data_IF_272675198614
#
_entry.id   IF_272675198614
#
_cell.length_a   1.000
_cell.length_b   1.000
_cell.length_c   1.000
_cell.angle_alpha   90.00
_cell.angle_beta   90.00
_cell.angle_gamma   90.00
#
_symmetry.space_group_name_H-M   'P 1'
#
loop_
_entity.id
_entity.type
_entity.pdbx_description
1 polymer ?
#
# COMPACT_ATOMS: atom_id res chain seq x y z
N UNK A 1 -6.19 27.96 -26.00
CA UNK A 1 -6.35 26.44 -24.77
C UNK A 1 -5.10 25.64 -25.23
N UNK A 2 -4.23 25.38 -23.75
CA UNK A 2 -3.27 24.13 -24.17
C UNK A 2 -4.37 22.94 -24.06
N UNK A 3 -3.92 22.14 -24.92
CA UNK A 3 -4.47 20.80 -24.82
C UNK A 3 -4.95 20.30 -23.36
N UNK A 4 -6.11 19.33 -23.39
CA UNK A 4 -6.18 18.56 -21.88
C UNK A 4 -4.93 17.59 -21.81
N UNK A 5 -4.60 17.80 -20.45
CA UNK A 5 -3.63 17.00 -19.71
C UNK A 5 -4.19 15.84 -19.41
N UNK A 6 -3.43 14.80 -19.59
CA UNK A 6 -4.28 13.59 -18.52
C UNK A 6 -3.47 13.58 -17.42
N UNK A 7 -4.21 13.25 -16.18
CA UNK A 7 -4.29 13.40 -14.49
C UNK A 7 -4.47 12.08 -14.43
N UNK A 8 -3.72 11.43 -13.22
CA UNK A 8 -3.50 10.55 -12.87
C UNK A 8 -3.80 11.04 -11.36
N UNK A 9 -4.61 10.68 -10.52
CA UNK A 9 -4.86 10.76 -9.36
C UNK A 9 -4.66 9.23 -8.41
N UNK A 10 -3.92 9.26 -7.67
CA UNK A 10 -3.79 8.27 -7.44
C UNK A 10 -3.84 7.68 -5.76
N UNK A 11 -4.33 7.35 -4.83
CA UNK A 11 -4.80 7.44 -3.59
C UNK A 11 -4.95 6.29 -2.88
N UNK A 12 -3.71 6.51 -1.87
CA UNK A 12 -3.62 5.05 -1.03
C UNK A 12 -4.74 4.51 -0.88
N UNK A 13 -4.36 3.13 -0.82
CA UNK A 13 -4.92 2.03 -0.13
C UNK A 13 -5.39 1.39 1.23
N UNK A 14 -6.70 1.74 1.63
CA UNK A 14 -6.54 1.60 2.94
C UNK A 14 -6.81 -0.23 3.35
N UNK A 15 -6.01 -0.71 4.55
CA UNK A 15 -6.62 -2.17 4.27
C UNK A 15 -7.81 -2.42 4.67
N UNK A 16 -8.56 -3.22 4.05
CA UNK A 16 -10.00 -3.38 4.73
C UNK A 16 -10.29 -4.79 5.88
N UNK A 17 -9.47 -3.61 7.05
CA UNK A 17 -9.71 -4.64 7.99
C UNK A 17 -10.48 -3.73 9.74
N UNK A 18 -10.69 -2.30 9.31
CA UNK A 18 -10.83 -1.94 10.13
C UNK A 18 -11.77 -0.70 9.53
N UNK A 19 -12.46 0.16 10.73
CA UNK A 19 -13.11 1.57 9.72
C UNK A 19 -11.79 2.52 9.71
N UNK A 20 -12.61 3.91 8.90
CA UNK A 20 -11.57 4.24 8.22
C UNK A 20 -12.02 6.04 9.67
N UNK A 21 -11.07 6.47 9.94
CA UNK A 21 -11.21 8.20 10.56
C UNK A 21 -11.34 9.07 10.14
N UNK A 22 -11.39 10.21 10.57
CA UNK A 22 -11.09 11.84 9.59
C UNK A 22 -9.72 11.85 9.32
N UNK A 23 -8.92 11.07 10.11
CA UNK A 23 -7.64 11.56 9.43
C UNK A 23 -6.98 10.88 8.23
N UNK A 24 -7.67 9.57 7.81
CA UNK A 24 -7.26 9.29 6.48
C UNK A 24 -8.55 10.51 5.65
N UNK A 25 -9.17 10.32 5.64
CA UNK A 25 -10.27 11.80 4.78
C UNK A 25 -9.87 12.73 4.66
N UNK A 26 -9.18 13.33 5.71
CA UNK A 26 -8.46 14.91 5.72
C UNK A 26 -6.78 14.10 5.05
N UNK A 27 -6.63 13.51 5.23
CA UNK A 27 -4.72 13.49 4.91
C UNK A 27 -4.58 13.12 3.62
N UNK A 28 -5.25 12.24 3.17
CA UNK A 28 -5.84 11.61 0.89
C UNK A 28 -6.65 11.74 0.89
N UNK A 29 -8.04 11.44 1.13
CA UNK A 29 -8.96 11.72 0.58
C UNK A 29 -9.56 12.62 -0.22
N UNK A 30 -9.88 13.30 0.67
CA UNK A 30 -10.68 14.55 0.81
C UNK A 30 -9.09 15.66 -0.14
N UNK A 31 -8.39 15.92 0.13
CA UNK A 31 -6.96 16.36 -0.99
C UNK A 31 -7.22 16.23 -2.32
N UNK A 32 -7.07 14.68 -2.30
CA UNK A 32 -7.25 13.96 -3.48
C UNK A 32 -8.52 14.45 -4.54
N UNK A 33 -9.73 14.50 -3.84
CA UNK A 33 -11.17 15.20 -4.67
C UNK A 33 -10.91 16.44 -5.31
N UNK A 34 -10.60 17.01 -4.18
CA UNK A 34 -10.28 18.20 -4.39
C UNK A 34 -9.69 19.07 -5.73
N UNK A 35 -8.00 18.26 -5.53
CA UNK A 35 -7.26 18.27 -7.08
C UNK A 35 -7.77 17.75 -8.53
N UNK A 36 -8.48 16.23 -7.74
CA UNK A 36 -9.40 15.98 -8.93
C UNK A 36 -10.67 16.85 -9.91
N UNK A 37 -11.24 17.09 -8.66
CA UNK A 37 -12.59 18.48 -9.18
C UNK A 37 -11.82 19.54 -9.78
N UNK A 38 -10.59 20.22 -9.28
CA UNK A 38 -9.80 21.53 -9.74
C UNK A 38 -9.27 20.86 -11.73
N UNK A 39 -8.73 19.86 -11.76
CA UNK A 39 -8.03 19.51 -13.09
C UNK A 39 -9.74 19.34 -14.06
N UNK A 40 -10.75 18.61 -13.61
CA UNK A 40 -11.84 18.36 -14.35
C UNK A 40 -12.52 19.94 -14.61
N UNK A 41 -12.68 20.94 -13.81
CA UNK A 41 -13.54 21.84 -13.69
C UNK A 41 -12.34 22.75 -14.61
N UNK A 42 -10.85 22.60 -14.95
CA UNK A 42 -10.22 23.54 -15.74
C UNK A 42 -9.95 22.82 -17.32
N UNK A 43 -10.65 21.61 -17.65
CA UNK A 43 -11.25 21.20 -18.46
C UNK A 43 -9.85 19.76 -18.55
N UNK A 44 -9.33 19.24 -17.85
CA UNK A 44 -8.56 18.66 -18.29
C UNK A 44 -8.92 17.05 -17.59
N UNK A 45 -8.12 15.98 -18.44
CA UNK A 45 -8.78 14.41 -18.31
C UNK A 45 -8.29 13.61 -17.18
N UNK A 46 -9.07 13.51 -15.87
CA UNK A 46 -8.41 12.93 -14.82
C UNK A 46 -9.34 11.60 -14.77
N UNK A 47 -8.09 10.59 -13.93
CA UNK A 47 -8.44 9.36 -13.95
C UNK A 47 -8.11 9.08 -12.12
N UNK A 48 -9.24 9.78 -11.51
CA UNK A 48 -8.87 8.96 -9.85
C UNK A 48 -9.04 7.86 -9.57
N UNK A 49 -8.30 7.45 -8.68
CA UNK A 49 -8.65 5.88 -8.68
C UNK A 49 -7.68 5.39 -7.33
N UNK A 50 -8.69 4.37 -6.75
CA UNK A 50 -8.02 3.95 -5.45
C UNK A 50 -8.41 2.37 -5.55
N UNK A 51 -9.16 1.83 -3.98
CA UNK A 51 -9.35 0.78 -3.74
C UNK A 51 -8.93 0.12 -2.07
N UNK A 52 -9.78 -0.86 -1.40
CA UNK A 52 -9.32 -1.71 -0.33
C UNK A 52 -8.05 -2.30 -1.08
N UNK A 53 -7.36 -2.57 0.13
CA UNK A 53 -5.93 -3.38 0.04
C UNK A 53 -6.44 -4.44 0.70
N UNK A 54 -6.25 -5.77 0.61
CA UNK A 54 -7.26 -6.72 1.04
C UNK A 54 -6.26 -8.00 1.84
N UNK A 55 -4.93 -7.53 1.35
CA UNK A 55 -4.07 -8.62 1.09
C UNK A 55 -2.79 -8.58 2.48
N UNK A 56 -3.31 -7.68 3.08
CA UNK A 56 -2.53 -7.35 4.53
C UNK A 56 -2.58 -8.25 5.57
N UNK A 57 -1.41 -8.60 6.23
CA UNK A 57 -1.53 -9.09 7.33
C UNK A 57 -2.89 -9.20 8.39
N UNK A 58 -3.42 -7.46 8.96
CA UNK A 58 -3.80 -6.70 9.41
C UNK A 58 -5.13 -7.93 9.03
N UNK A 59 -5.45 -8.47 7.71
CA UNK A 59 -7.17 -8.79 7.79
C UNK A 59 -7.07 -10.23 7.86
N UNK A 60 -6.07 -11.54 7.87
CA UNK A 60 -6.10 -12.77 8.12
C UNK A 60 -5.95 -12.53 10.13
N UNK A 61 -5.22 -11.44 10.21
CA UNK A 61 -5.27 -11.80 11.90
C UNK A 61 -6.57 -11.07 12.30
N UNK A 62 -7.43 -10.59 11.82
CA UNK A 62 -8.85 -9.92 12.31
C UNK A 62 -9.47 -10.87 11.97
N UNK A 63 -9.14 -11.50 10.77
CA UNK A 63 -10.41 -13.16 10.69
C UNK A 63 -10.64 -14.16 11.77
N UNK A 64 -8.73 -14.13 12.09
CA UNK A 64 -8.56 -15.63 13.41
C UNK A 64 -9.23 -14.88 14.67
N UNK A 65 -9.10 -13.64 14.80
CA UNK A 65 -9.59 -12.76 15.87
C UNK A 65 -10.98 -13.51 15.97
N UNK A 66 -11.78 -13.25 14.66
CA UNK A 66 -13.29 -12.86 15.17
C UNK A 66 -13.79 -13.97 14.42
N UNK A 67 -13.06 -15.52 14.29
CA UNK A 67 -13.52 -16.58 13.53
C UNK A 67 -14.26 -16.60 12.85
N UNK A 68 -13.67 -15.68 11.34
CA UNK A 68 -14.61 -15.52 10.18
C UNK A 68 -13.49 -16.10 9.48
N UNK A 69 -13.89 -15.71 8.00
CA UNK A 69 -13.07 -15.92 6.83
C UNK A 69 -12.37 -14.66 6.43
N UNK A 70 -10.92 -14.08 5.84
CA UNK A 70 -10.52 -13.42 5.74
C UNK A 70 -11.70 -12.17 4.61
N UNK A 71 -12.38 -13.19 4.10
CA UNK A 71 -13.09 -12.45 2.76
C UNK A 71 -14.33 -11.54 3.73
N UNK A 72 -15.30 -12.47 4.42
CA UNK A 72 -15.97 -11.44 5.38
C UNK A 72 -15.44 -10.49 5.70
N UNK A 73 -14.11 -10.31 6.44
CA UNK A 73 -13.93 -8.70 7.03
C UNK A 73 -13.15 -8.18 5.45
N UNK A 74 -13.31 -8.53 4.84
CA UNK A 74 -12.98 -7.44 3.25
C UNK A 74 -14.55 -7.44 2.73
N UNK A 75 -15.21 -8.00 2.84
CA UNK A 75 -16.62 -7.61 2.41
C UNK A 75 -16.93 -6.66 3.66
N UNK A 76 -17.25 -6.90 4.65
CA UNK A 76 -17.89 -5.62 5.67
C UNK A 76 -17.06 -4.59 5.47
N UNK A 77 -15.78 -3.94 5.65
CA UNK A 77 -15.13 -3.20 5.21
C UNK A 77 -15.03 -2.68 4.26
N UNK A 78 -14.61 -3.10 2.87
CA UNK A 78 -14.78 -2.34 1.68
C UNK A 78 -16.35 -1.88 1.43
N UNK A 79 -17.30 -2.69 1.57
CA UNK A 79 -18.86 -1.89 1.97
C UNK A 79 -19.06 -0.81 2.53
N UNK A 80 -18.30 -0.54 4.00
CA UNK A 80 -18.36 0.78 4.69
C UNK A 80 -17.48 1.91 3.99
N UNK A 81 -16.18 1.35 3.22
CA UNK A 81 -15.17 2.52 2.74
C UNK A 81 -16.38 3.03 1.32
N UNK A 82 -16.87 2.38 1.08
CA UNK A 82 -17.55 2.42 -0.76
C UNK A 82 -18.82 4.23 0.39
N UNK A 83 -19.57 2.85 1.12
CA UNK A 83 -20.91 3.98 1.50
C UNK A 83 -19.88 5.46 2.17
N UNK A 84 -18.76 5.04 2.77
CA UNK A 84 -18.30 5.98 3.36
C UNK A 84 -17.94 7.15 2.33
N UNK A 85 -17.07 6.96 1.24
CA UNK A 85 -16.88 7.87 0.14
C UNK A 85 -18.37 8.83 -0.36
N UNK A 86 -19.26 7.92 -0.50
CA UNK A 86 -20.77 8.30 -1.28
C UNK A 86 -21.14 9.66 -0.30
N UNK A 87 -20.82 9.04 1.21
CA UNK A 87 -21.54 9.99 2.13
C UNK A 87 -21.17 11.40 2.21
N UNK A 88 -19.67 11.46 2.25
CA UNK A 88 -19.18 12.47 1.79
C UNK A 88 -18.54 13.00 0.60
N UNK A 89 -19.20 12.65 -0.28
CA UNK A 89 -19.13 13.17 -2.10
C UNK A 89 -17.51 12.78 -2.44
N UNK A 90 -16.73 12.06 -2.51
CA UNK A 90 -15.42 11.72 -3.12
C UNK A 90 -16.19 11.53 -4.43
N UNK A 91 -15.51 11.45 -5.42
CA UNK A 91 -16.00 11.38 -6.96
C UNK A 91 -14.62 10.73 -7.51
N UNK A 92 -15.03 9.10 -7.33
CA UNK A 92 -13.76 8.36 -8.10
C UNK A 92 -14.72 8.07 -9.81
N UNK A 93 -13.28 8.39 -10.50
CA UNK A 93 -13.34 6.84 -11.75
C UNK A 93 -13.69 5.75 -11.84
N UNK A 94 -12.52 5.58 -10.15
CA UNK A 94 -12.92 3.79 -10.70
C UNK A 94 -11.99 3.58 -8.66
N UNK A 95 -13.14 3.12 -7.90
CA UNK A 95 -12.61 2.47 -6.27
C UNK A 95 -13.20 1.33 -6.47
N UNK A 96 -11.80 0.39 -6.42
CA UNK A 96 -11.91 -1.10 -6.61
C UNK A 96 -11.50 -1.50 -5.67
N UNK A 97 -10.88 -3.04 -5.74
CA UNK A 97 -10.32 -3.69 -4.28
C UNK A 97 -8.97 -4.51 -5.15
N UNK A 98 -7.82 -5.11 -4.35
CA UNK A 98 -6.37 -6.00 -4.37
C UNK A 98 -7.20 -6.97 -4.69
N UNK A 99 -8.04 -7.77 -4.32
CA UNK A 99 -8.64 -9.19 -4.44
C UNK A 99 -9.53 -9.29 -5.83
N UNK A 100 -9.50 -8.29 -6.85
CA UNK A 100 -10.11 -8.75 -8.08
C UNK A 100 -8.75 -9.71 -8.95
N UNK A 101 -10.16 -10.22 -9.61
CA UNK A 101 -9.01 -11.05 -11.24
C UNK A 101 -8.01 -10.05 -11.84
N UNK A 102 -8.31 -9.11 -12.17
CA UNK A 102 -7.98 -7.58 -13.01
C UNK A 102 -6.45 -7.76 -12.02
N UNK A 103 -6.56 -7.17 -10.85
CA UNK A 103 -5.07 -7.30 -10.04
C UNK A 103 -4.26 -8.24 -9.77
N UNK A 104 -5.11 -9.45 -9.50
CA UNK A 104 -4.21 -10.77 -9.32
C UNK A 104 -3.12 -10.87 -10.73
N UNK A 105 -4.13 -10.60 -11.91
CA UNK A 105 -3.18 -11.04 -13.18
C UNK A 105 -2.24 -10.09 -13.32
N UNK A 106 -2.93 -8.55 -13.18
CA UNK A 106 -1.67 -7.52 -13.31
C UNK A 106 -0.27 -7.57 -12.30
N UNK A 107 -0.67 -8.01 -11.09
CA UNK A 107 0.38 -8.10 -9.91
C UNK A 107 1.36 -9.09 -10.57
N UNK A 108 1.11 -10.44 -10.94
CA UNK A 108 1.48 -11.34 -11.82
C UNK A 108 2.23 -11.07 -12.91
N UNK A 109 1.84 -10.26 -14.03
CA UNK A 109 2.49 -9.53 -15.11
C UNK A 109 3.77 -8.65 -14.50
N UNK A 110 3.66 -8.04 -13.70
CA UNK A 110 4.42 -6.99 -12.83
C UNK A 110 5.50 -7.89 -12.53
N UNK A 111 5.41 -9.27 -11.60
CA UNK A 111 6.51 -10.20 -10.87
C UNK A 111 7.18 -10.48 -12.25
N UNK A 112 6.19 -11.44 -13.46
CA UNK A 112 7.04 -11.82 -14.77
C UNK A 112 7.94 -10.90 -15.28
N UNK A 113 7.78 -9.96 -15.65
CA UNK A 113 8.66 -8.71 -16.02
C UNK A 113 9.43 -8.41 -15.58
N UNK A 114 9.59 -8.11 -14.13
CA UNK A 114 10.48 -7.82 -13.81
C UNK A 114 11.63 -9.35 -12.98
N UNK A 115 11.19 -10.24 -13.09
CA UNK A 115 11.59 -11.69 -13.00
C UNK A 115 12.53 -11.81 -14.05
N UNK A 116 11.91 -11.56 -15.44
CA UNK A 116 12.75 -11.26 -16.66
C UNK A 116 13.74 -10.55 -16.88
N UNK A 117 13.57 -9.48 -16.03
CA UNK A 117 14.48 -8.16 -16.29
C UNK A 117 15.66 -8.70 -15.50
N UNK A 118 15.35 -9.16 -14.69
CA UNK A 118 16.64 -10.03 -13.86
C UNK A 118 16.79 -8.91 -12.26
N UNK A 119 15.39 -8.46 -12.39
CA UNK A 119 15.24 -7.81 -10.84
C UNK A 119 14.55 -8.66 -9.44
N UNK A 120 14.57 -9.96 -9.87
CA UNK A 120 13.87 -10.68 -8.57
C UNK A 120 14.77 -11.94 -8.62
N UNK A 121 14.69 -12.54 -7.68
CA UNK A 121 15.62 -13.40 -7.66
C UNK A 121 15.55 -14.00 -6.05
N UNK A 122 15.59 -15.92 -6.06
CA UNK A 122 15.09 -16.38 -4.74
C UNK A 122 16.39 -16.02 -3.97
N UNK A 123 16.09 -16.36 -2.37
CA UNK A 123 17.23 -16.48 -1.43
C UNK A 123 16.41 -17.28 -0.28
N UNK A 124 17.18 -17.84 0.71
CA UNK A 124 16.85 -18.55 2.08
C UNK A 124 16.87 -18.20 2.82
N UNK A 125 15.81 -17.48 3.85
CA UNK A 125 16.17 -16.71 5.31
C UNK A 125 15.56 -17.67 6.21
N UNK A 126 15.86 -17.24 7.15
CA UNK A 126 15.39 -17.36 8.67
C UNK A 126 14.13 -16.89 8.65
N UNK A 127 12.97 -17.33 9.35
CA UNK A 127 11.72 -16.70 9.41
C UNK A 127 11.15 -17.19 10.87
N UNK A 128 10.20 -16.53 11.64
CA UNK A 128 10.18 -17.11 12.83
C UNK A 128 8.68 -18.27 12.28
N UNK A 129 8.86 -19.14 13.43
CA UNK A 129 8.00 -20.21 13.14
C UNK A 129 7.25 -20.51 14.38
N UNK A 130 5.89 -20.75 14.62
CA UNK A 130 5.00 -20.98 15.80
C UNK A 130 4.86 -23.19 15.52
N UNK A 131 5.80 -23.56 16.78
CA UNK A 131 5.68 -25.08 16.73
C UNK A 131 4.45 -25.45 17.53
N UNK A 132 3.59 -24.45 17.93
CA UNK A 132 2.30 -24.87 18.42
C UNK A 132 1.01 -24.96 17.17
N UNK A 133 1.12 -24.00 16.58
CA UNK A 133 0.52 -23.78 15.76
C UNK A 133 1.08 -24.32 14.42
N UNK A 134 2.46 -25.11 14.21
CA UNK A 134 2.77 -25.45 12.90
C UNK A 134 2.90 -24.66 11.64
N UNK A 135 3.17 -23.27 11.67
CA UNK A 135 3.61 -22.29 10.70
C UNK A 135 3.80 -20.90 10.89
N UNK A 136 4.82 -20.82 9.90
CA UNK A 136 5.64 -19.12 10.08
C UNK A 136 4.60 -17.98 10.36
N UNK A 137 4.94 -17.35 10.90
CA UNK A 137 4.55 -15.83 11.43
C UNK A 137 4.90 -14.64 10.72
N UNK A 138 4.20 -14.47 9.73
CA UNK A 138 4.63 -12.61 8.86
C UNK A 138 4.27 -11.91 9.99
N UNK A 139 5.21 -11.06 9.55
CA UNK A 139 4.57 -9.47 9.94
C UNK A 139 3.90 -9.50 11.78
N UNK A 140 2.21 -9.21 11.14
CA UNK A 140 1.70 -9.17 12.59
C UNK A 140 1.18 -10.32 13.41
N UNK A 141 1.68 -11.23 12.82
CA UNK A 141 1.50 -12.60 13.80
C UNK A 141 2.30 -12.62 15.19
N UNK A 142 3.67 -11.65 14.81
CA UNK A 142 4.72 -11.33 15.54
C UNK A 142 4.46 -10.20 16.44
N UNK A 143 4.73 -10.27 18.24
CA UNK A 143 4.22 -9.26 18.86
C UNK A 143 5.85 -8.90 19.69
N UNK A 144 6.74 -8.21 19.98
CA UNK A 144 7.57 -8.02 20.94
C UNK A 144 7.99 -6.78 21.00
N UNK A 145 9.28 -6.39 21.89
CA UNK A 145 9.79 -5.07 21.65
C UNK A 145 10.88 -4.75 20.64
N UNK A 146 10.36 -3.37 20.36
CA UNK A 146 10.86 -2.72 19.35
C UNK A 146 12.41 -2.63 19.70
N UNK A 147 13.61 -2.88 18.71
CA UNK A 147 15.26 -3.22 19.00
C UNK A 147 15.40 -1.47 18.60
N UNK A 148 14.83 -0.22 18.28
CA UNK A 148 15.16 1.22 18.14
C UNK A 148 14.53 1.65 18.88
N UNK A 149 13.18 2.04 19.65
CA UNK A 149 12.95 2.81 20.99
C UNK A 149 12.15 2.05 22.16
N UNK A 150 12.51 0.76 22.23
CA UNK A 150 12.34 -0.28 22.96
C UNK A 150 10.72 -0.28 23.70
N UNK A 151 9.99 0.28 22.54
CA UNK A 151 8.32 -0.28 22.93
C UNK A 151 7.89 -1.60 22.58
N UNK A 152 7.26 -2.27 23.46
CA UNK A 152 7.68 -3.74 24.22
C UNK A 152 5.84 -4.04 22.97
N UNK A 153 5.15 -3.73 22.65
CA UNK A 153 4.27 -4.37 22.13
C UNK A 153 4.15 -3.92 20.59
N UNK A 154 5.32 -3.75 19.60
CA UNK A 154 5.78 -3.61 18.63
C UNK A 154 5.45 -4.80 17.49
N UNK A 155 4.83 -4.25 16.52
CA UNK A 155 4.83 -5.62 15.43
C UNK A 155 5.64 -6.07 14.53
N UNK A 156 5.54 -6.87 13.88
CA UNK A 156 6.77 -7.39 13.18
C UNK A 156 7.01 -6.79 12.04
N UNK A 157 5.74 -5.32 11.36
CA UNK A 157 6.54 -5.22 10.02
C UNK A 157 6.92 -3.32 9.94
N UNK A 158 5.96 -2.99 11.33
CA UNK A 158 6.06 -1.32 11.49
C UNK A 158 6.17 -1.37 12.96
N UNK A 159 6.65 -0.68 13.84
CA UNK A 159 6.72 -0.21 15.25
C UNK A 159 5.56 0.74 15.34
N UNK A 160 4.32 0.56 16.07
CA UNK A 160 3.76 1.51 16.14
C UNK A 160 3.43 2.83 16.86
N UNK A 161 5.46 2.92 17.59
CA UNK A 161 5.02 4.05 18.47
C UNK A 161 6.60 4.52 17.54
N UNK A 162 7.14 4.45 17.07
CA UNK A 162 8.07 4.89 16.27
C UNK A 162 8.27 5.43 15.22
N UNK A 163 7.52 4.51 14.39
CA UNK A 163 7.02 4.50 12.79
C UNK A 163 8.49 3.65 12.04
N UNK A 164 8.61 3.04 12.73
CA UNK A 164 10.37 2.43 11.71
C UNK A 164 9.74 0.84 10.95
N UNK A 165 9.90 0.77 10.23
CA UNK A 165 9.72 -0.65 9.52
C UNK A 165 10.68 -1.56 10.13
N UNK A 166 10.53 -2.98 10.76
CA UNK A 166 10.75 -3.81 11.42
C UNK A 166 10.60 -5.35 10.43
N UNK A 167 11.44 -6.02 10.68
CA UNK A 167 11.21 -7.73 10.34
C UNK A 167 11.24 -8.05 11.32
N UNK A 168 9.97 -9.31 11.71
CA UNK A 168 9.74 -10.02 12.65
C UNK A 168 10.76 -10.68 13.55
N UNK A 169 12.11 -10.78 12.90
CA UNK A 169 13.21 -11.33 13.59
C UNK A 169 14.43 -10.43 14.19
N UNK A 170 13.99 -9.17 13.67
CA UNK A 170 14.52 -8.17 14.61
C UNK A 170 13.72 -7.90 15.98
N UNK A 171 12.63 -8.09 16.13
CA UNK A 171 11.90 -8.00 17.58
C UNK A 171 12.68 -8.66 18.95
N UNK A 172 12.59 -7.62 19.68
CA UNK A 172 13.65 -8.36 20.77
C UNK A 172 12.18 -9.16 21.82
N UNK A 173 12.77 -10.74 22.18
CA UNK A 173 11.60 -11.18 22.81
C UNK A 173 10.62 -11.31 22.06
N UNK A 174 10.32 -11.62 20.83
CA UNK A 174 9.49 -12.34 20.18
C UNK A 174 8.00 -13.43 20.65
N UNK A 175 6.90 -13.33 20.20
CA UNK A 175 5.88 -14.21 21.15
C UNK A 175 5.31 -14.30 19.45
N UNK A 176 4.69 -15.38 19.65
CA UNK A 176 3.45 -15.95 18.59
C UNK A 176 1.74 -14.94 19.03
N UNK A 177 1.48 -14.04 18.07
CA UNK A 177 0.12 -13.58 18.42
C UNK A 177 -1.00 -14.86 17.94
N UNK A 178 -0.78 -16.14 18.08
CA UNK A 178 -1.62 -17.12 18.22
C UNK A 178 -1.69 -17.62 19.35
N UNK A 179 -0.62 -18.22 20.02
CA UNK A 179 -0.80 -19.11 20.70
C UNK A 179 0.18 -18.52 21.78
N UNK A 180 1.18 -17.57 21.64
CA UNK A 180 1.74 -16.51 22.55
C UNK A 180 2.80 -17.37 23.23
N UNK A 181 3.06 -18.28 22.31
CA UNK A 181 4.53 -19.34 21.97
C UNK A 181 5.66 -18.71 21.95
N UNK A 182 7.21 -18.75 22.25
CA UNK A 182 7.68 -18.35 21.79
C UNK A 182 8.36 -18.68 20.49
N UNK A 183 8.42 -18.34 19.18
CA UNK A 183 8.98 -18.72 17.83
C UNK A 183 10.40 -19.02 17.87
N UNK A 184 10.44 -20.36 16.64
CA UNK A 184 11.47 -20.79 16.67
C UNK A 184 12.33 -20.06 15.21
N UNK A 185 13.44 -20.22 14.95
CA UNK A 185 13.87 -19.76 13.32
C UNK A 185 13.72 -21.04 13.07
N UNK A 186 13.28 -21.04 11.45
CA UNK A 186 13.25 -21.77 10.37
C UNK A 186 13.65 -21.61 9.17
N UNK A 187 14.66 -21.89 8.43
CA UNK A 187 14.43 -21.82 6.72
C UNK A 187 13.71 -21.73 5.61
N UNK A 188 13.30 -20.74 5.19
CA UNK A 188 12.45 -20.92 4.16
C UNK A 188 12.77 -20.29 3.12
N UNK A 189 12.46 -20.45 1.61
CA UNK A 189 13.23 -20.09 0.18
C UNK A 189 11.94 -18.70 -0.05
N UNK A 190 12.19 -17.07 -0.46
CA UNK A 190 11.35 -16.32 -0.77
C UNK A 190 11.68 -16.28 -2.21
N UNK A 191 11.25 -15.28 -2.71
CA UNK A 191 11.17 -14.29 -3.89
C UNK A 191 11.81 -13.07 -3.41
N UNK A 192 12.45 -12.55 -3.79
CA UNK A 192 13.19 -10.82 -3.55
C UNK A 192 13.32 -10.29 -4.27
N UNK A 193 13.14 -8.64 -4.56
CA UNK A 193 12.97 -7.61 -5.11
C UNK A 193 13.97 -6.94 -4.99
N UNK A 194 14.96 -7.54 -6.02
CA UNK A 194 16.72 -6.66 -5.68
C UNK A 194 16.74 -5.40 -5.76
N UNK A 195 16.40 -4.29 -4.93
CA UNK A 195 16.20 -3.38 -4.68
C UNK A 195 17.69 -2.65 -5.03
N UNK A 196 18.64 -2.97 -4.41
CA UNK A 196 19.99 -2.95 -4.49
C UNK A 196 20.52 -2.24 -6.12
N UNK A 197 20.09 -2.97 -6.63
CA UNK A 197 20.04 -3.39 -8.22
C UNK A 197 19.67 -1.42 -8.79
N UNK A 198 18.37 -1.22 -8.22
CA UNK A 198 17.82 0.68 -9.19
C UNK A 198 19.00 1.49 -7.77
N UNK A 199 19.87 1.35 -6.81
CA UNK A 199 20.39 2.23 -6.32
C UNK A 199 20.82 3.58 -6.55
N UNK A 200 21.73 3.61 -8.19
CA UNK A 200 22.17 4.62 -8.84
C UNK A 200 20.66 5.51 -9.45
N UNK A 201 19.98 4.70 -10.20
CA UNK A 201 19.21 5.08 -11.20
C UNK A 201 17.81 5.69 -10.35
N UNK A 202 17.25 5.29 -9.29
CA UNK A 202 16.65 5.62 -8.53
C UNK A 202 16.87 7.25 -7.93
N UNK A 203 18.37 7.17 -7.42
CA UNK A 203 18.93 8.48 -6.33
C UNK A 203 18.77 9.35 -7.90
N UNK A 204 19.67 9.34 -9.14
CA UNK A 204 19.74 10.17 -10.26
C UNK A 204 18.20 10.46 -9.91
N UNK A 205 16.77 10.17 -10.17
CA UNK A 205 15.72 10.40 -10.43
C UNK A 205 15.09 11.12 -9.27
N UNK A 206 15.48 11.02 -8.33
CA UNK A 206 14.71 12.06 -7.09
C UNK A 206 15.34 13.06 -7.32
N UNK A 207 16.96 12.89 -7.34
CA UNK A 207 17.63 14.70 -7.08
C UNK A 207 17.04 15.03 -8.28
N UNK A 208 16.56 14.52 -9.68
CA UNK A 208 16.42 15.42 -10.51
C UNK A 208 14.73 15.97 -9.96
N UNK A 209 13.94 15.28 -8.85
CA UNK A 209 12.68 16.14 -8.71
C UNK A 209 12.97 17.43 -8.43
N UNK A 210 11.52 18.42 -8.92
CA UNK A 210 11.23 19.62 -8.81
C UNK A 210 9.75 19.61 -8.24
N UNK A 211 9.42 20.63 -7.11
CA UNK A 211 8.17 20.90 -6.72
C UNK A 211 7.62 19.90 -5.71
N UNK A 212 8.14 18.91 -5.71
CA UNK A 212 7.56 17.59 -4.47
C UNK A 212 7.90 18.47 -2.56
N UNK A 213 6.95 18.08 -2.13
CA UNK A 213 7.21 18.65 -1.02
C UNK A 213 8.61 17.91 -0.27
N UNK A 214 9.46 19.19 0.67
CA UNK A 214 10.77 18.81 0.71
C UNK A 214 11.01 17.80 2.07
N UNK A 215 9.57 17.59 3.10
CA UNK A 215 10.16 16.27 3.34
C UNK A 215 9.99 14.56 2.90
N UNK A 216 9.01 14.35 1.91
CA UNK A 216 9.00 13.35 0.63
C UNK A 216 10.21 13.15 0.65
N UNK A 217 11.04 14.32 -0.49
CA UNK A 217 12.01 14.21 -1.09
C UNK A 217 13.53 13.95 -0.12
N UNK A 218 13.62 14.17 1.02
CA UNK A 218 14.54 14.09 1.71
C UNK A 218 14.68 13.07 2.60
N UNK A 219 13.34 12.65 2.93
CA UNK A 219 12.85 10.98 3.25
C UNK A 219 13.48 9.82 2.55
N UNK A 220 13.17 10.10 0.76
CA UNK A 220 13.24 9.07 -0.30
C UNK A 220 14.74 9.05 -0.48
N UNK A 221 15.41 10.19 -0.58
CA UNK A 221 17.12 10.45 -1.09
C UNK A 221 17.60 10.09 0.48
N UNK A 222 17.29 10.15 1.75
CA UNK A 222 18.00 9.98 2.90
C UNK A 222 18.01 8.06 2.60
N UNK A 223 16.62 7.39 2.85
CA UNK A 223 16.90 6.10 2.69
C UNK A 223 17.07 5.35 1.42
N UNK A 224 17.53 5.63 0.22
CA UNK A 224 18.01 5.47 -0.59
C UNK A 224 20.23 5.46 -0.27
N UNK A 225 20.37 6.75 0.14
CA UNK A 225 21.78 7.01 0.39
C UNK A 225 22.63 6.03 1.66
N UNK A 226 21.23 5.46 2.68
CA UNK A 226 21.63 4.58 3.37
C UNK A 226 21.82 3.34 2.89
N UNK A 227 21.79 3.14 1.36
CA UNK A 227 21.43 1.50 0.88
C UNK A 227 20.67 1.14 0.82
N UNK A 228 19.87 0.49 -0.62
CA UNK A 228 18.91 0.04 -0.46
C UNK A 228 19.49 -1.86 -0.63
N UNK A 229 18.72 -2.24 0.39
CA UNK A 229 18.17 -3.88 1.01
C UNK A 229 17.20 -4.26 -0.56
N UNK A 230 17.82 -5.20 -0.51
CA UNK A 230 16.51 -6.38 -1.03
C UNK A 230 15.69 -6.60 -0.56
N UNK A 231 14.57 -6.85 -1.04
CA UNK A 231 13.13 -6.60 -0.11
C UNK A 231 12.40 -8.88 -0.46
N UNK A 232 12.18 -9.58 0.75
CA UNK A 232 11.05 -10.24 -0.04
C UNK A 232 9.80 -9.66 -0.28
N UNK A 233 9.65 -10.35 -1.13
CA UNK A 233 7.83 -9.90 -2.29
C UNK A 233 7.36 -11.07 -1.82
N UNK A 234 7.30 -12.61 -1.29
CA UNK A 234 6.77 -13.47 -1.18
C UNK A 234 6.49 -13.85 0.68
N UNK A 235 5.60 -14.61 0.97
CA UNK A 235 5.81 -14.78 2.10
C UNK A 235 4.95 -16.30 1.89
N UNK A 236 5.39 -16.87 3.75
CA UNK A 236 3.89 -17.77 3.91
C UNK A 236 2.85 -18.00 4.37
N UNK A 237 1.92 -17.60 3.41
CA UNK A 237 0.56 -17.31 3.84
C UNK A 237 -0.37 -17.98 2.54
N UNK A 238 -1.25 -17.94 2.98
CA UNK A 238 -2.62 -18.83 2.69
C UNK A 238 -3.56 -17.60 1.54
N UNK A 239 -3.63 -16.85 1.96
CA UNK A 239 -4.30 -14.88 1.52
C UNK A 239 -3.35 -14.19 0.91
N UNK A 240 -3.59 -14.04 -0.25
CA UNK A 240 -3.10 -13.40 -1.06
C UNK A 240 -2.81 -13.53 -2.98
N UNK A 241 -2.18 -12.98 -3.55
CA UNK A 241 -2.46 -13.11 -5.02
C UNK A 241 -1.28 -14.22 -5.22
N UNK A 242 -1.38 -15.11 -6.25
CA UNK A 242 -0.62 -16.73 -6.30
C UNK A 242 0.70 -16.23 -6.81
N UNK A 243 1.71 -17.27 -6.60
CA UNK A 243 2.94 -16.67 -7.29
C UNK A 243 2.83 -17.18 -8.87
N UNK A 244 2.88 -16.68 -9.94
CA UNK A 244 2.96 -16.91 -10.97
C UNK A 244 3.61 -18.07 -11.97
N UNK A 245 3.19 -18.63 -12.89
CA UNK A 245 4.15 -19.91 -13.56
C UNK A 245 4.91 -19.02 -14.59
N UNK A 246 6.06 -19.42 -14.58
CA UNK A 246 6.76 -20.56 -14.35
C UNK A 246 7.97 -20.53 -12.91
N UNK A 247 7.16 -19.57 -11.67
CA UNK A 247 8.32 -18.89 -10.57
C UNK A 247 7.40 -19.49 -9.42
N UNK A 248 6.45 -20.35 -9.41
CA UNK A 248 6.00 -21.38 -8.56
C UNK A 248 6.25 -22.19 -7.78
N UNK A 249 7.51 -22.59 -8.06
CA UNK A 249 8.58 -23.71 -7.84
C UNK A 249 9.89 -23.71 -6.49
N UNK A 250 9.07 -22.30 -5.39
CA UNK A 250 9.70 -22.14 -4.20
C UNK A 250 8.67 -22.71 -2.93
N UNK A 251 7.96 -23.63 -3.30
CA UNK A 251 6.81 -24.53 -2.62
C UNK A 251 5.49 -24.03 -2.60
N UNK A 252 4.94 -25.11 -1.66
CA UNK A 252 3.42 -24.78 -1.48
C UNK A 252 3.09 -23.58 -0.13
N UNK A 253 2.24 -23.26 -0.57
CA UNK A 253 1.80 -22.26 0.83
C UNK A 253 1.87 -21.09 0.63
N UNK A 254 2.92 -20.18 -0.21
CA UNK A 254 3.31 -18.69 -0.59
C UNK A 254 2.52 -18.40 -1.84
N UNK A 255 2.71 -16.87 -1.32
CA UNK A 255 1.70 -15.60 -1.75
C UNK A 255 2.71 -14.48 -1.75
N UNK A 256 2.49 -13.77 -3.18
CA UNK A 256 3.11 -12.58 -3.30
C UNK A 256 2.79 -11.43 -2.12
N UNK A 257 3.76 -10.96 -1.68
CA UNK A 257 3.25 -10.03 -0.26
C UNK A 257 2.39 -8.68 -0.57
N UNK A 258 1.77 -8.25 0.20
CA UNK A 258 0.85 -7.37 0.30
C UNK A 258 1.80 -5.94 -0.19
N UNK A 259 3.33 -5.64 0.36
CA UNK A 259 3.88 -4.64 0.21
C UNK A 259 4.35 -4.39 -1.07
N UNK A 260 4.33 -5.60 -2.47
CA UNK A 260 4.93 -5.54 -3.98
C UNK A 260 3.57 -5.09 -4.05
N UNK A 261 2.41 -6.29 -3.95
CA UNK A 261 1.27 -5.82 -4.66
C UNK A 261 0.18 -4.67 -4.62
N UNK A 262 0.46 -4.04 -3.71
CA UNK A 262 -0.36 -3.30 -3.20
C UNK A 262 -0.52 -1.97 -4.03
N UNK A 263 0.93 -1.18 -4.26
CA UNK A 263 1.12 -0.47 -5.08
C UNK A 263 0.96 -0.49 -6.63
N UNK A 264 0.82 -1.69 -7.16
CA UNK A 264 0.56 -2.39 -8.26
C UNK A 264 -0.85 -2.09 -8.24
N UNK A 265 -1.42 -1.78 -7.41
CA UNK A 265 -3.38 -1.35 -7.61
C UNK A 265 -3.45 -0.39 -8.26
N UNK A 266 -2.56 0.54 -7.94
CA UNK A 266 -3.16 1.56 -9.09
C UNK A 266 -2.85 1.39 -10.91
N UNK A 267 -1.71 0.61 -11.17
CA UNK A 267 -2.07 0.26 -12.44
C UNK A 267 -3.05 -0.21 -12.85
N UNK A 268 -3.64 -1.65 -11.90
CA UNK A 268 -4.32 -2.38 -12.57
C UNK A 268 -6.16 -1.95 -12.30
N UNK A 269 -5.94 -0.86 -11.38
CA UNK A 269 -6.91 -0.15 -11.23
C UNK A 269 -7.70 0.90 -12.76
N UNK A 270 -6.15 1.26 -12.94
CA UNK A 270 -6.39 1.58 -14.56
C UNK A 270 -6.71 1.19 -15.37
N UNK A 271 -6.46 -0.22 -15.63
CA UNK A 271 -6.67 -1.46 -16.38
C UNK A 271 -7.76 -1.54 -16.19
N UNK A 272 -8.57 -1.85 -15.21
CA UNK A 272 -10.23 -2.42 -15.29
C UNK A 272 -10.75 -1.10 -15.50
N UNK A 273 -10.54 -0.21 -14.78
CA UNK A 273 -11.61 1.05 -15.44
C UNK A 273 -11.54 1.17 -17.06
N UNK A 274 -10.10 1.06 -17.75
CA UNK A 274 -10.39 0.84 -19.04
C UNK A 274 -11.38 -0.36 -19.83
N UNK A 275 -11.06 -1.45 -19.73
CA UNK A 275 -12.20 -2.58 -19.59
C UNK A 275 -13.65 -2.13 -19.41
N UNK A 276 -13.62 -1.40 -18.01
CA UNK A 276 -15.43 -1.24 -17.65
C UNK A 276 -15.97 -0.04 -18.97
N UNK A 277 -14.59 0.58 -19.29
CA UNK A 277 -15.52 2.02 -20.34
C UNK A 277 -15.26 1.55 -21.87
N UNK A 278 -14.81 -0.35 -21.99
CA UNK A 278 -15.25 -0.23 -23.26
C UNK A 278 -13.81 0.04 -24.40
N UNK A 279 -12.76 0.58 -23.50
CA UNK A 279 -11.66 1.00 -24.20
C UNK A 279 -11.03 0.04 -23.27
N UNK A 280 -9.91 -1.24 -23.64
CA UNK A 280 -9.02 -1.80 -22.76
C UNK A 280 -8.07 -1.05 -22.61
N UNK A 281 -7.54 -0.51 -23.61
CA UNK A 281 -6.31 0.83 -23.76
C UNK A 281 -6.20 1.80 -23.58
N UNK A 282 -7.15 2.39 -22.98
CA UNK A 282 -7.20 3.93 -22.49
C UNK A 282 -6.49 4.54 -21.45
N UNK A 283 -6.13 3.26 -20.23
CA UNK A 283 -5.37 3.26 -18.75
C UNK A 283 -3.82 3.53 -19.60
N UNK A 284 -3.39 3.58 -20.68
CA UNK A 284 -2.08 3.75 -21.69
C UNK A 284 -2.08 5.44 -21.35
N UNK A 285 -2.93 5.95 -22.06
CA UNK A 285 -2.67 7.59 -22.05
C UNK A 285 -2.54 8.43 -20.43
N UNK A 286 -2.63 7.45 -19.55
CA UNK A 286 -2.24 7.91 -18.25
C UNK A 286 -0.99 7.69 -17.74
N UNK A 287 -0.27 6.72 -18.18
CA UNK A 287 0.83 5.36 -17.85
C UNK A 287 1.83 5.75 -18.80
N UNK A 288 1.54 5.69 -19.97
CA UNK A 288 2.67 5.57 -21.47
C UNK A 288 3.10 6.66 -22.08
N UNK A 289 1.78 7.81 -22.21
CA UNK A 289 2.15 9.01 -22.21
C UNK A 289 3.10 9.61 -21.66
N UNK A 290 3.98 10.09 -22.35
CA UNK A 290 4.96 10.86 -21.37
C UNK A 290 4.35 12.24 -20.95
N UNK A 291 3.63 12.81 -21.46
CA UNK A 291 2.92 14.28 -21.12
C UNK A 291 1.88 13.95 -20.01
N UNK A 292 1.64 13.26 -19.91
CA UNK A 292 1.09 12.07 -18.74
C UNK A 292 1.14 12.96 -17.21
N UNK A 293 0.46 13.27 -16.27
CA UNK A 293 0.77 13.33 -14.96
C UNK A 293 0.57 12.62 -13.68
N UNK A 294 1.00 12.06 -12.63
CA UNK A 294 0.35 11.06 -11.46
C UNK A 294 0.60 11.47 -10.38
N UNK A 295 -0.40 12.13 -9.14
CA UNK A 295 -0.14 12.24 -8.46
C UNK A 295 -0.76 11.25 -7.18
N UNK A 296 0.10 10.82 -6.24
CA UNK A 296 -0.21 10.01 -5.55
C UNK A 296 0.01 10.32 -3.87
N UNK A 297 -1.46 10.56 -3.29
CA UNK A 297 -1.96 10.75 -2.25
C UNK A 297 -2.11 9.90 -1.07
N UNK A 298 -1.07 10.38 0.12
CA UNK A 298 -1.24 9.23 0.63
C UNK A 298 -0.41 9.70 2.18
N UNK A 299 -0.61 9.35 3.24
CA UNK A 299 0.11 9.85 4.62
C UNK A 299 1.54 9.23 4.79
N UNK A 300 2.26 10.14 4.82
CA UNK A 300 4.18 10.21 5.86
C UNK A 300 4.27 8.63 5.87
N UNK A 301 3.84 7.77 6.13
CA UNK A 301 4.06 6.41 6.82
C UNK A 301 4.05 5.72 5.46
N UNK A 302 3.67 5.43 4.27
CA UNK A 302 3.47 5.18 2.84
C UNK A 302 5.06 6.09 1.89
N UNK A 303 5.33 6.96 2.95
CA UNK A 303 6.74 7.31 1.47
C UNK A 303 7.75 6.59 0.77
N UNK A 304 7.90 5.86 1.51
CA UNK A 304 9.25 4.85 1.44
C UNK A 304 8.11 3.97 0.19
N UNK A 305 7.07 3.32 0.55
CA UNK A 305 6.32 2.53 -0.86
C UNK A 305 6.59 3.15 -2.07
N UNK A 306 5.97 4.61 -1.78
CA UNK A 306 5.88 5.47 -3.40
C UNK A 306 6.73 5.83 -3.92
N UNK A 307 7.78 6.59 -3.23
CA UNK A 307 8.52 7.34 -3.48
C UNK A 307 10.24 6.49 -3.74
N UNK A 308 10.10 5.16 -3.21
CA UNK A 308 11.41 4.21 -3.92
C UNK A 308 10.68 2.74 -4.24
N UNK A 309 10.31 2.26 -3.59
CA UNK A 309 9.68 1.21 -4.25
C UNK A 309 8.84 0.53 -5.53
N UNK A 310 8.05 1.68 -5.09
CA UNK A 310 6.68 1.93 -6.41
C UNK A 310 8.00 2.18 -7.72
N UNK A 311 8.47 3.38 -7.21
CA UNK A 311 9.56 3.90 -8.75
C UNK A 311 10.64 2.49 -9.22
N UNK A 312 11.27 1.76 -8.14
CA UNK A 312 11.61 0.90 -8.75
C UNK A 312 11.21 -0.18 -9.54
N UNK A 313 10.24 -0.45 -8.87
CA UNK A 313 9.36 -1.44 -9.88
C UNK A 313 8.55 -0.99 -11.25
N UNK A 314 8.45 0.80 -11.09
CA UNK A 314 7.72 0.97 -12.69
C UNK A 314 9.56 0.93 -13.63
N UNK A 315 10.36 0.84 -12.78
CA UNK A 315 11.59 1.48 -13.53
C UNK A 315 12.35 -0.05 -13.77
N UNK A 316 11.95 -1.00 -13.30
CA UNK A 316 12.04 -2.46 -13.71
C UNK A 316 11.21 -2.95 -14.42
N UNK A 317 10.07 -2.97 -14.33
CA UNK A 317 9.03 -3.17 -15.70
C UNK A 317 9.29 -2.43 -17.32
N UNK A 318 9.43 -1.61 -16.97
CA UNK A 318 9.74 -0.54 -17.98
C UNK A 318 8.74 0.30 -18.65
N UNK A 319 8.73 1.17 -19.50
CA UNK A 319 7.56 1.99 -20.14
C UNK A 319 6.51 2.94 -19.53
N UNK A 320 6.75 2.77 -18.60
CA UNK A 320 5.54 3.10 -17.87
C UNK A 320 6.48 4.60 -16.88
N UNK A 321 5.17 5.48 -17.01
CA UNK A 321 5.57 6.58 -15.97
C UNK A 321 5.85 6.86 -15.15
N UNK A 322 6.87 7.64 -14.66
CA UNK A 322 7.40 7.38 -13.28
C UNK A 322 6.35 8.83 -12.50
N UNK A 323 6.03 8.41 -11.07
CA UNK A 323 5.57 9.46 -10.33
C UNK A 323 5.81 10.68 -10.64
N UNK A 324 4.92 12.23 -10.94
CA UNK A 324 5.09 13.73 -11.00
C UNK A 324 5.18 14.07 -9.67
N UNK A 325 4.12 13.61 -8.75
CA UNK A 325 4.38 14.54 -7.14
C UNK A 325 3.79 12.89 -6.52
N UNK A 326 3.86 13.03 -5.12
CA UNK A 326 3.76 12.71 -4.08
C UNK A 326 2.93 13.46 -2.97
N UNK A 327 2.06 13.91 -2.75
CA UNK A 327 1.41 14.48 -1.66
C UNK A 327 1.23 13.63 -0.70
N UNK A 328 2.49 13.91 0.11
CA UNK A 328 2.08 12.84 1.51
C UNK A 328 2.05 14.04 2.33
N UNK A 329 0.54 13.80 3.55
CA UNK A 329 0.31 14.82 4.61
C UNK A 329 0.55 14.09 5.99
N UNK A 330 1.00 14.64 7.36
CA UNK A 330 1.24 14.71 8.32
C UNK A 330 -0.09 14.11 9.08
N UNK A 331 0.49 13.15 10.11
CA UNK A 331 -0.97 12.84 10.79
C UNK A 331 -2.10 14.15 11.73
N UNK A 332 -3.10 13.47 11.74
CA UNK A 332 -3.96 14.19 12.41
C UNK A 332 -4.39 14.06 13.82
N UNK A 333 -4.13 14.68 14.74
CA UNK A 333 -3.82 14.14 15.95
C UNK A 333 -5.24 14.46 16.69
N UNK A 334 -5.71 13.55 17.80
CA UNK A 334 -7.03 13.94 18.60
C UNK A 334 -6.43 14.78 19.98
N UNK A 335 -6.79 15.42 20.55
CA UNK A 335 -6.53 15.95 21.80
C UNK A 335 -5.15 15.10 21.91
N UNK A 336 -4.19 15.61 20.85
CA UNK A 336 -2.72 15.18 21.05
C UNK A 336 -2.33 14.24 20.89
N UNK A 337 -3.59 13.50 21.18
CA UNK A 337 -3.10 11.39 20.40
C UNK A 337 -3.19 11.39 18.61
N UNK A 338 -1.93 9.95 18.16
CA UNK A 338 -2.49 10.25 16.99
C UNK A 338 -3.59 9.44 16.35
N UNK A 339 -4.52 9.78 15.81
CA UNK A 339 -5.53 9.14 15.33
C UNK A 339 -5.40 7.51 14.98
N UNK A 340 -5.82 6.70 15.19
CA UNK A 340 -5.99 5.17 15.42
C UNK A 340 -7.10 4.30 15.55
N UNK A 341 -7.68 3.98 13.74
CA UNK A 341 -8.23 2.59 13.76
C UNK A 341 -8.01 1.35 14.87
N UNK A 342 -6.77 0.83 14.89
CA UNK A 342 -6.45 -0.34 15.49
C UNK A 342 -6.24 0.01 17.22
N UNK A 343 -6.63 1.17 17.58
CA UNK A 343 -6.67 1.42 19.13
C UNK A 343 -8.30 2.63 19.80
N UNK A 344 -9.04 2.27 18.64
CA UNK A 344 -10.28 3.30 18.65
C UNK A 344 -9.92 4.52 19.07
N UNK A 345 -8.80 5.06 18.75
CA UNK A 345 -8.59 6.79 19.04
C UNK A 345 -9.18 7.18 17.73
N UNK A 346 -10.48 8.18 18.18
CA UNK A 346 -11.36 9.18 16.67
C UNK A 346 -12.34 7.87 16.58
N UNK A 347 -13.17 8.78 16.00
CA UNK A 347 -14.32 8.53 15.66
C UNK A 347 -14.32 8.03 13.86
N UNK A 348 -15.10 6.66 13.33
CA UNK A 348 -14.84 6.52 12.05
C UNK A 348 -15.68 7.72 11.19
N UNK A 349 -15.40 7.90 9.61
CA UNK A 349 -15.86 8.47 8.68
C UNK A 349 -17.39 8.35 8.84
N UNK A 350 -17.93 7.06 9.09
CA UNK A 350 -19.69 7.04 9.13
C UNK A 350 -20.22 7.81 9.77
N UNK A 351 -19.48 7.59 11.25
CA UNK A 351 -20.21 8.73 12.70
C UNK A 351 -20.39 9.92 12.40
N UNK A 352 -19.05 10.23 11.86
CA UNK A 352 -19.59 11.83 11.22
C UNK A 352 -20.47 12.46 10.42
N UNK A 353 -20.24 11.36 9.17
CA UNK A 353 -21.08 11.68 7.51
C UNK A 353 -22.50 11.37 7.92
N UNK A 354 -22.88 10.97 9.45
CA UNK A 354 -24.27 10.12 9.43
C UNK A 354 -24.68 11.60 10.03
N UNK A 355 -23.82 12.63 10.65
CA UNK A 355 -24.23 13.56 11.80
C UNK A 355 -24.27 14.95 11.49
N UNK A 356 -23.42 14.91 10.34
CA UNK A 356 -22.85 16.53 9.82
C UNK A 356 -23.65 16.44 8.14
N UNK A 357 -23.66 17.46 8.02
CA UNK A 357 -23.86 18.09 6.58
C UNK A 357 -22.33 17.60 5.33
N UNK A 358 -22.08 16.72 4.52
CA UNK A 358 -21.03 16.55 3.87
C UNK A 358 -19.91 17.84 3.41
N UNK A 359 -20.61 19.22 2.93
CA UNK A 359 -20.13 20.28 3.14
C UNK A 359 -19.47 20.80 4.11
N UNK A 360 -20.10 20.62 5.20
CA UNK A 360 -19.64 21.26 6.25
C UNK A 360 -18.36 20.66 7.16
N UNK A 361 -18.65 19.21 6.68
CA UNK A 361 -17.42 17.83 7.06
C UNK A 361 -16.40 18.20 5.95
N UNK A 362 -16.50 18.69 5.10
CA UNK A 362 -15.41 19.16 3.85
C UNK A 362 -14.74 20.37 4.12
N UNK A 363 -15.20 20.95 4.40
CA UNK A 363 -14.65 22.59 4.60
C UNK A 363 -14.13 22.50 5.89
N UNK A 364 -14.37 21.81 6.96
CA UNK A 364 -13.96 21.68 8.35
C UNK A 364 -12.24 20.97 8.75
N UNK A 365 -12.34 20.13 6.94
CA UNK A 365 -11.01 19.23 6.81
C UNK A 365 -10.29 19.83 6.16
N UNK A 366 -10.24 20.99 5.25
CA UNK A 366 -9.61 22.19 4.31
C UNK A 366 -8.48 23.07 5.25
#
# INVERSE_FOLDING_TARGET
MSAPRHILVAVAWPYASGSRHLGHLAGAYLPADIFARYHRTVGNRVLMVSGSDVHGTPITVRADEEGVSPQEIVDRYHAEFVSNWDKVGIQWELYTSTGTDNHHAVTQDMFRHLAENGYIDTKTSEQLYDPQAQRFLPDRYVEGTCPHCGYESARGDQCDNCGRQLDPTDLISPKSRLTGATPELKGTEHYYLLLSKFQDRLLEWLRGRQGWRKHVLNMAIGFTEEGLQDRAITRDLEWGVDIPEPYDTIGEGKRIYVWFDAVIGYLSAAKEWAENTGNPEAWRDWWENPEAESYYFIGKDNIVFHAVIWPCQLLGYGGLNLPTDIPANQYVTFKGDKASASRGIGRSIGWYADRLEPDALRYALT
#
